data_IF_297219290803
#
_entry.id   IF_297219290803
#
_cell.length_a   1.000
_cell.length_b   1.000
_cell.length_c   1.000
_cell.angle_alpha   90.00
_cell.angle_beta   90.00
_cell.angle_gamma   90.00
#
_symmetry.space_group_name_H-M   'P 1'
#
loop_
_entity.id
_entity.type
_entity.pdbx_description
1 polymer ?
#
# COMPACT_ATOMS: atom_id res chain seq x y z
N UNK A 1 -10.68 21.75 2.87
CA UNK A 1 -9.44 21.80 1.75
C UNK A 1 -10.08 20.38 0.75
N UNK A 2 -10.03 19.79 -0.01
CA UNK A 2 -9.68 19.06 -1.03
C UNK A 2 -8.93 18.02 -0.26
N UNK A 3 -9.09 16.44 -0.25
CA UNK A 3 -8.66 15.38 -0.43
C UNK A 3 -7.16 15.38 -0.91
N UNK A 4 -7.71 15.91 -2.73
CA UNK A 4 -6.30 15.46 -3.71
C UNK A 4 -5.11 17.03 -3.38
N UNK A 5 -6.13 18.15 -2.59
CA UNK A 5 -5.09 19.24 -2.13
C UNK A 5 -3.94 18.96 -1.18
N UNK A 6 -4.33 18.39 -0.26
CA UNK A 6 -3.45 18.26 0.80
C UNK A 6 -2.98 17.05 0.92
N UNK A 7 -2.91 15.60 -0.08
CA UNK A 7 -2.36 14.58 -0.81
C UNK A 7 -1.13 15.34 -1.23
N UNK A 8 -1.34 15.98 -1.99
CA UNK A 8 -0.82 17.21 -2.87
C UNK A 8 0.79 17.96 -1.70
N UNK A 9 0.58 18.80 -0.99
CA UNK A 9 0.66 19.12 0.36
C UNK A 9 1.36 18.28 0.80
N UNK A 10 1.18 17.34 1.77
CA UNK A 10 2.33 16.25 2.23
C UNK A 10 2.88 15.69 1.28
N UNK A 11 2.88 15.36 0.34
CA UNK A 11 4.00 14.72 -0.72
C UNK A 11 4.60 15.78 -0.97
N UNK A 12 4.70 17.10 -1.19
CA UNK A 12 5.74 17.84 -1.72
C UNK A 12 6.49 17.98 -0.43
N UNK A 13 6.00 18.25 0.95
CA UNK A 13 7.00 18.68 2.34
C UNK A 13 7.32 17.20 2.87
N UNK A 14 6.82 15.93 2.86
CA UNK A 14 7.90 15.38 2.66
C UNK A 14 9.17 15.03 1.59
N UNK A 15 8.59 14.95 0.28
CA UNK A 15 9.70 15.66 -0.57
C UNK A 15 10.49 16.32 -0.55
N UNK A 16 10.28 17.41 -0.08
CA UNK A 16 11.26 18.76 0.54
C UNK A 16 12.12 18.23 1.64
N UNK A 17 11.53 17.62 2.73
CA UNK A 17 12.42 16.89 4.03
C UNK A 17 13.42 15.93 3.69
N UNK A 18 13.03 14.86 2.49
CA UNK A 18 13.74 13.83 2.43
C UNK A 18 15.28 14.52 1.35
N UNK A 19 14.63 15.34 0.28
CA UNK A 19 15.83 16.15 -0.46
C UNK A 19 16.53 17.02 0.23
N UNK A 20 16.44 17.54 1.26
CA UNK A 20 17.30 18.03 1.97
C UNK A 20 18.33 17.26 2.85
N UNK A 21 17.31 15.95 3.34
CA UNK A 21 18.37 15.13 3.74
C UNK A 21 19.18 14.22 3.00
N UNK A 22 19.31 14.41 2.09
CA UNK A 22 19.66 13.99 0.80
C UNK A 22 20.85 14.99 0.24
N UNK A 23 20.83 15.82 0.88
CA UNK A 23 21.78 17.13 -0.60
C UNK A 23 22.33 17.46 0.82
N UNK A 24 22.27 17.94 1.84
CA UNK A 24 22.98 18.83 2.56
C UNK A 24 23.14 18.17 4.04
N UNK A 25 22.41 16.93 4.58
CA UNK A 25 22.08 16.78 6.03
C UNK A 25 20.97 17.35 6.81
N UNK A 26 20.77 17.31 8.37
CA UNK A 26 19.65 18.02 8.41
C UNK A 26 19.44 18.94 8.69
N UNK A 27 18.79 20.46 8.03
CA UNK A 27 18.56 21.86 8.82
C UNK A 27 18.50 22.63 7.21
N UNK A 28 19.12 21.82 6.26
CA UNK A 28 18.96 22.96 5.21
C UNK A 28 17.69 23.00 4.67
N UNK A 29 16.99 24.36 4.03
CA UNK A 29 15.70 24.50 3.23
C UNK A 29 16.54 24.12 1.80
N UNK A 30 15.52 22.65 1.17
CA UNK A 30 15.89 22.66 -0.35
C UNK A 30 14.67 22.79 -0.80
N UNK A 31 14.86 24.19 -1.89
CA UNK A 31 14.03 24.41 -2.89
C UNK A 31 13.83 23.38 -3.97
N UNK A 32 12.21 23.02 -3.83
CA UNK A 32 12.10 22.10 -5.17
C UNK A 32 11.29 22.52 -6.02
N UNK A 33 11.77 22.65 -7.69
CA UNK A 33 11.26 23.06 -8.32
C UNK A 33 10.80 22.54 -9.22
N UNK A 34 9.57 22.66 -9.90
CA UNK A 34 8.88 21.53 -10.92
C UNK A 34 9.55 21.22 -12.11
N UNK A 35 9.67 20.14 -12.50
CA UNK A 35 10.08 19.71 -13.88
C UNK A 35 9.14 18.74 -14.39
N UNK A 36 9.71 18.82 -15.93
CA UNK A 36 9.10 17.62 -16.68
C UNK A 36 9.52 16.56 -16.09
N UNK A 37 8.32 15.12 -16.17
CA UNK A 37 8.95 13.64 -16.01
C UNK A 37 10.30 13.06 -16.60
N UNK A 38 10.81 12.39 -15.65
CA UNK A 38 11.82 11.66 -15.50
C UNK A 38 11.75 10.49 -15.96
N UNK A 39 12.37 9.61 -17.14
CA UNK A 39 11.82 8.72 -17.11
C UNK A 39 13.19 7.28 -16.73
N UNK A 40 14.06 7.63 -16.21
CA UNK A 40 15.64 6.84 -15.86
C UNK A 40 14.55 6.22 -14.32
N UNK A 41 14.75 4.57 -14.64
CA UNK A 41 14.98 3.77 -13.77
C UNK A 41 15.34 4.17 -12.08
N UNK A 42 14.72 3.71 -11.33
CA UNK A 42 15.22 4.51 -9.86
C UNK A 42 14.94 3.89 -8.31
N UNK A 43 14.24 4.31 -7.59
CA UNK A 43 14.27 3.81 -6.12
C UNK A 43 13.21 4.54 -5.81
N UNK A 44 12.46 3.78 -4.92
CA UNK A 44 10.64 3.98 -4.47
C UNK A 44 10.91 3.99 -3.18
N UNK A 45 10.86 5.48 -2.46
CA UNK A 45 10.32 5.48 -1.26
C UNK A 45 8.92 5.24 -0.72
N UNK A 46 8.43 4.80 0.25
CA UNK A 46 6.67 4.50 0.05
C UNK A 46 6.87 4.70 1.67
N UNK A 47 5.84 6.00 2.08
CA UNK A 47 5.28 5.84 3.41
C UNK A 47 3.95 5.63 4.05
N UNK A 48 3.73 5.03 4.49
CA UNK A 48 2.04 4.63 4.98
C UNK A 48 1.45 6.10 6.05
N UNK A 49 0.50 6.21 5.88
CA UNK A 49 0.10 7.44 6.62
C UNK A 49 -1.58 6.99 7.29
N UNK A 50 -1.73 7.18 8.55
CA UNK A 50 -2.63 6.83 9.63
C UNK A 50 -3.28 7.72 10.56
N UNK A 51 -4.43 7.58 11.01
CA UNK A 51 -5.00 8.93 11.78
C UNK A 51 -6.53 9.36 11.06
N UNK A 52 -6.66 10.50 11.43
CA UNK A 52 -7.64 11.24 10.46
C UNK A 52 -7.77 11.19 9.14
N UNK A 53 -6.57 10.72 7.97
CA UNK A 53 -6.91 10.36 7.20
C UNK A 53 -6.07 9.12 6.83
N UNK A 54 -6.46 8.30 5.81
CA UNK A 54 -5.25 7.05 5.58
C UNK A 54 -5.14 6.83 4.32
N UNK A 55 -4.07 6.64 3.91
CA UNK A 55 -3.00 6.71 2.18
C UNK A 55 -1.34 6.22 2.37
N UNK A 56 -1.39 6.32 1.51
CA UNK A 56 0.34 6.32 1.37
C UNK A 56 0.68 7.36 0.48
N UNK A 57 2.31 7.77 0.80
CA UNK A 57 2.64 8.96 0.23
C UNK A 57 3.84 7.94 -0.59
N UNK A 58 3.95 7.94 -2.18
CA UNK A 58 5.30 7.92 -2.47
C UNK A 58 6.42 8.95 -3.36
N UNK A 59 7.49 8.29 -3.04
CA UNK A 59 8.38 9.39 -3.69
C UNK A 59 9.42 8.22 -4.38
N UNK A 60 10.25 8.90 -5.82
CA UNK A 60 10.34 8.09 -6.26
C UNK A 60 11.85 8.83 -6.59
N UNK A 61 13.03 8.70 -7.03
CA UNK A 61 14.16 9.22 -6.66
C UNK A 61 14.85 8.02 -8.62
N UNK A 62 15.25 8.96 -9.53
CA UNK A 62 16.09 8.51 -10.20
C UNK A 62 17.27 7.98 -9.62
N UNK A 63 18.09 7.05 -10.48
CA UNK A 63 19.37 6.28 -10.30
C UNK A 63 20.51 7.51 -10.27
N UNK A 64 20.42 8.13 -10.82
CA UNK A 64 21.37 9.42 -10.96
C UNK A 64 21.05 10.25 -9.62
N UNK A 65 19.92 10.52 -8.90
CA UNK A 65 19.40 11.27 -7.91
C UNK A 65 20.33 10.42 -6.77
N UNK A 66 20.21 9.11 -6.84
CA UNK A 66 20.59 8.10 -5.94
C UNK A 66 22.14 8.32 -5.98
N UNK A 67 22.59 8.09 -7.08
CA UNK A 67 24.45 8.15 -7.24
C UNK A 67 24.88 9.45 -6.12
N UNK A 68 24.61 10.65 -7.25
CA UNK A 68 24.42 12.22 -6.55
C UNK A 68 24.60 12.41 -5.08
N UNK A 69 23.49 11.67 -3.78
CA UNK A 69 23.24 11.43 -2.76
C UNK A 69 24.68 11.15 -2.26
N UNK A 70 24.75 9.59 -2.61
CA UNK A 70 25.91 8.69 -1.85
C UNK A 70 27.05 9.41 -2.19
N UNK A 71 27.66 10.31 -3.70
CA UNK A 71 28.63 11.10 -3.50
C UNK A 71 28.75 12.25 -2.62
N UNK A 72 27.44 13.17 -2.26
CA UNK A 72 27.89 13.89 -1.61
C UNK A 72 28.01 13.35 0.07
N UNK A 73 28.31 11.66 0.06
CA UNK A 73 28.24 11.50 1.67
C UNK A 73 29.44 10.59 2.15
N UNK A 74 29.91 10.36 0.47
CA UNK A 74 30.97 9.39 0.85
C UNK A 74 32.23 9.76 -0.04
N UNK A 75 32.12 10.67 -1.19
CA UNK A 75 33.03 11.73 -1.60
C UNK A 75 32.65 11.05 -3.10
N UNK A 76 34.08 11.62 -4.14
CA UNK A 76 33.35 11.69 -5.57
C UNK A 76 33.83 10.31 -5.93
N UNK A 77 34.53 9.20 -5.26
CA UNK A 77 35.06 8.28 -5.95
C UNK A 77 34.57 7.14 -5.36
N UNK A 78 33.52 6.99 -5.18
CA UNK A 78 32.65 6.00 -4.44
C UNK A 78 31.86 5.95 -5.03
N UNK A 79 31.47 4.51 -6.09
CA UNK A 79 29.98 4.32 -5.78
C UNK A 79 29.27 3.79 -4.88
N UNK A 80 28.14 3.94 -4.72
CA UNK A 80 27.38 3.22 -3.81
C UNK A 80 26.27 1.74 -3.61
N UNK A 81 26.78 1.08 -3.12
CA UNK A 81 25.70 0.16 -3.28
C UNK A 81 24.25 0.36 -3.32
N UNK A 82 23.69 -0.46 -4.12
CA UNK A 82 22.02 -0.68 -3.89
C UNK A 82 21.50 -0.54 -2.27
N UNK A 83 22.56 -1.05 -1.52
CA UNK A 83 22.00 -1.71 0.43
C UNK A 83 22.03 0.14 1.04
N UNK A 84 23.39 0.56 0.09
CA UNK A 84 23.39 2.19 1.19
C UNK A 84 22.39 3.03 0.98
N UNK A 85 22.32 3.30 -0.72
CA UNK A 85 21.35 3.68 -1.12
C UNK A 85 20.19 3.99 -0.39
N UNK A 86 19.61 2.49 -0.31
CA UNK A 86 18.51 2.40 0.46
C UNK A 86 18.15 2.73 1.92
N UNK A 87 19.64 2.59 2.59
CA UNK A 87 19.65 2.82 3.98
C UNK A 87 19.79 4.18 4.19
N UNK A 88 19.98 4.92 2.93
CA UNK A 88 20.36 6.01 2.91
C UNK A 88 19.14 6.89 2.83
N UNK A 89 18.05 6.44 1.89
CA UNK A 89 16.56 6.93 1.78
C UNK A 89 15.76 7.18 3.16
N UNK A 90 16.20 5.32 3.61
CA UNK A 90 15.49 5.35 5.12
C UNK A 90 15.68 6.34 6.02
N UNK A 91 17.04 6.93 6.13
CA UNK A 91 17.29 7.21 7.05
C UNK A 91 16.74 9.23 6.65
N UNK A 92 16.93 9.21 5.46
CA UNK A 92 16.26 10.58 5.36
C UNK A 92 14.79 10.69 5.21
N UNK A 93 13.72 9.69 4.96
CA UNK A 93 12.60 9.29 5.36
C UNK A 93 12.11 9.59 6.66
N UNK A 94 13.24 8.67 7.61
CA UNK A 94 12.47 8.67 8.89
C UNK A 94 12.25 10.21 9.92
N UNK A 95 13.69 11.16 9.02
CA UNK A 95 14.11 12.52 9.35
C UNK A 95 13.27 13.39 9.16
N UNK A 96 12.45 13.37 8.03
CA UNK A 96 11.68 13.69 7.28
C UNK A 96 10.11 13.57 8.31
N UNK A 97 9.68 12.78 8.62
CA UNK A 97 8.62 12.10 9.45
C UNK A 97 8.99 12.80 10.42
N UNK A 98 9.76 13.03 11.23
CA UNK A 98 9.89 14.05 12.55
C UNK A 98 9.67 15.29 12.40
N UNK A 99 10.26 15.99 11.12
CA UNK A 99 9.98 17.09 11.00
C UNK A 99 8.27 17.68 10.47
N UNK A 100 7.86 17.03 9.68
CA UNK A 100 6.26 16.87 9.39
C UNK A 100 5.75 17.33 10.55
N UNK A 101 5.89 15.71 11.43
CA UNK A 101 4.92 15.79 12.54
C UNK A 101 5.55 17.03 13.40
N UNK A 102 6.08 17.63 13.60
CA UNK A 102 6.60 19.20 14.10
C UNK A 102 5.71 20.59 13.44
N UNK A 103 5.04 20.29 12.43
CA UNK A 103 4.51 20.84 11.53
C UNK A 103 2.82 21.01 12.16
N UNK A 104 2.26 21.96 12.42
CA UNK A 104 1.01 21.93 13.13
C UNK A 104 -0.12 21.65 12.08
N UNK A 105 -0.08 21.55 10.60
CA UNK A 105 -1.07 21.01 9.67
C UNK A 105 -1.12 19.59 9.97
N UNK A 106 -0.26 18.58 10.13
CA UNK A 106 -0.27 17.52 9.93
C UNK A 106 -0.29 16.63 11.12
N UNK A 107 0.04 17.54 12.69
CA UNK A 107 0.52 17.00 13.80
C UNK A 107 -0.47 15.33 14.17
N UNK A 108 -1.54 15.37 13.47
CA UNK A 108 -2.41 14.38 13.96
C UNK A 108 -2.44 12.94 13.03
N UNK A 109 -1.36 13.08 12.20
CA UNK A 109 -1.13 12.12 11.42
C UNK A 109 0.10 11.51 11.38
N UNK A 110 0.23 10.37 11.57
CA UNK A 110 0.77 9.07 12.17
C UNK A 110 1.68 8.28 10.76
N UNK A 111 3.16 9.13 10.62
CA UNK A 111 3.16 8.69 8.94
C UNK A 111 4.68 7.61 9.89
N UNK A 112 4.60 6.41 8.73
CA UNK A 112 5.55 5.52 8.37
C UNK A 112 6.36 5.30 7.29
N UNK A 113 7.74 5.05 7.55
CA UNK A 113 8.25 4.53 6.23
C UNK A 113 7.85 3.09 6.28
N UNK A 114 6.95 2.49 4.77
CA UNK A 114 6.77 1.78 4.58
C UNK A 114 7.64 0.45 4.19
N UNK A 115 8.44 1.11 2.57
CA UNK A 115 9.64 0.20 1.93
C UNK A 115 10.16 1.24 1.24
N UNK A 116 11.54 0.30 0.95
CA UNK A 116 12.23 1.24 0.01
C UNK A 116 12.88 -0.23 -1.00
N UNK A 117 12.65 0.43 -2.30
CA UNK A 117 12.75 -1.09 -3.74
C UNK A 117 13.07 -0.31 -4.62
N UNK A 118 13.61 -0.72 -5.35
CA UNK A 118 13.61 -0.64 -6.96
C UNK A 118 12.00 -0.35 -7.71
N UNK A 119 12.48 0.71 -8.50
CA UNK A 119 11.06 0.79 -9.27
C UNK A 119 11.70 1.69 -10.82
N UNK A 120 10.70 1.43 -11.38
CA UNK A 120 10.06 2.08 -13.19
C UNK A 120 9.93 3.68 -12.64
N UNK A 121 9.72 4.28 -13.41
CA UNK A 121 9.20 6.12 -13.26
C UNK A 121 7.71 5.94 -13.23
N UNK A 122 7.59 6.20 -12.27
CA UNK A 122 5.74 6.30 -12.39
C UNK A 122 5.17 7.49 -13.15
N UNK A 123 4.22 6.94 -14.19
CA UNK A 123 3.84 7.86 -15.24
C UNK A 123 3.01 9.20 -14.67
N UNK A 124 2.26 9.10 -13.41
CA UNK A 124 1.11 9.99 -13.14
C UNK A 124 1.94 10.76 -11.95
N UNK A 125 2.96 11.01 -11.65
CA UNK A 125 4.13 11.76 -10.57
C UNK A 125 4.46 13.21 -10.68
N UNK A 126 4.04 14.29 -9.58
CA UNK A 126 4.58 15.11 -10.16
C UNK A 126 6.00 15.28 -10.00
N UNK A 127 7.09 15.77 -10.56
CA UNK A 127 8.30 15.76 -10.72
C UNK A 127 9.19 17.12 -10.31
N UNK A 128 10.05 17.22 -9.61
CA UNK A 128 10.71 18.16 -8.90
C UNK A 128 12.22 18.14 -8.97
N UNK A 129 12.81 18.84 -9.12
CA UNK A 129 14.15 18.77 -9.26
C UNK A 129 15.22 19.86 -7.84
N UNK A 130 16.38 19.47 -7.57
CA UNK A 130 16.35 20.15 -5.94
C UNK A 130 18.24 19.77 -6.23
N UNK A 131 18.86 20.72 -5.72
CA UNK A 131 20.94 21.06 -5.91
C UNK A 131 21.20 20.42 -5.06
N UNK A 132 22.03 19.50 -5.25
CA UNK A 132 23.54 19.05 -4.37
C UNK A 132 24.22 20.21 -4.17
N UNK A 133 24.44 20.60 -2.84
CA UNK A 133 25.91 21.69 -2.43
C UNK A 133 27.23 21.32 -3.15
N UNK A 134 27.09 20.44 -4.12
CA UNK A 134 28.25 20.32 -4.96
C UNK A 134 27.76 20.68 -6.63
N UNK A 135 26.80 21.34 -6.54
CA UNK A 135 25.74 22.02 -8.04
C UNK A 135 25.42 20.55 -8.86
N UNK A 136 25.63 19.27 -8.08
CA UNK A 136 24.72 18.60 -8.86
C UNK A 136 23.19 18.37 -8.79
N UNK A 137 22.72 18.55 -9.92
CA UNK A 137 20.99 18.18 -9.38
C UNK A 137 20.61 16.88 -8.88
N UNK A 138 19.44 16.79 -8.36
CA UNK A 138 18.87 15.72 -7.88
C UNK A 138 16.87 15.83 -8.31
N UNK A 139 16.63 14.75 -8.60
CA UNK A 139 15.05 14.74 -8.97
C UNK A 139 15.04 13.79 -8.08
N UNK A 140 12.99 13.99 -7.72
CA UNK A 140 12.08 13.28 -6.90
C UNK A 140 10.43 13.56 -7.66
N UNK A 141 10.23 12.31 -8.00
CA UNK A 141 9.08 11.89 -8.42
C UNK A 141 7.65 11.71 -6.93
N UNK A 142 6.95 12.74 -7.22
CA UNK A 142 5.55 12.59 -6.42
C UNK A 142 4.83 11.84 -6.52
N UNK A 143 3.96 10.32 -5.48
CA UNK A 143 2.56 10.61 -5.69
C UNK A 143 1.79 10.32 -4.33
N UNK A 144 0.35 10.67 -3.97
CA UNK A 144 0.19 10.61 -2.88
C UNK A 144 -1.49 10.01 -3.15
N UNK A 145 -2.25 9.26 -2.54
CA UNK A 145 -2.87 9.23 -2.39
C UNK A 145 -3.37 8.87 -0.72
N UNK A 146 -4.62 10.09 -0.55
CA UNK A 146 -5.05 10.68 0.54
C UNK A 146 -6.41 9.86 0.89
N UNK A 147 -7.07 9.39 1.43
CA UNK A 147 -8.83 9.76 1.66
C UNK A 147 -8.65 9.99 3.40
N UNK A 148 -9.80 10.88 3.51
CA UNK A 148 -9.96 11.48 4.93
C UNK A 148 -10.32 10.36 5.32
N UNK A 149 -10.37 9.70 6.41
CA UNK A 149 -10.84 8.46 7.10
C UNK A 149 -11.74 9.91 7.52
N UNK A 150 -12.81 9.73 7.02
CA UNK A 150 -14.23 9.65 7.54
C UNK A 150 -13.89 9.26 8.90
N UNK A 151 -13.60 10.14 10.35
CA UNK A 151 -13.98 8.79 11.52
C UNK A 151 -15.18 8.79 11.64
N UNK A 152 -16.09 7.80 11.34
CA UNK A 152 -17.25 7.40 11.50
C UNK A 152 -18.01 8.22 11.63
N UNK A 153 -18.19 9.44 10.99
CA UNK A 153 -18.71 10.70 11.82
C UNK A 153 -20.24 9.61 11.99
N UNK A 154 -20.52 9.22 13.04
CA UNK A 154 -21.83 8.97 13.29
C UNK A 154 -23.01 9.01 12.71
N UNK A 155 -22.75 8.43 11.58
CA UNK A 155 -23.70 7.57 11.28
C UNK A 155 -24.03 6.23 11.68
N UNK A 156 -23.89 6.57 12.86
CA UNK A 156 -24.18 5.10 14.19
C UNK A 156 -25.13 4.51 13.90
N UNK A 157 -26.13 5.35 13.34
CA UNK A 157 -27.40 4.80 13.73
C UNK A 157 -27.83 3.76 12.46
N UNK A 158 -27.20 3.78 11.21
CA UNK A 158 -27.20 2.48 10.51
C UNK A 158 -26.49 1.63 10.55
N UNK A 159 -24.98 1.77 10.77
CA UNK A 159 -23.96 0.85 10.42
C UNK A 159 -24.55 -0.19 12.00
N UNK A 160 -24.79 0.13 12.87
CA UNK A 160 -25.06 -0.79 13.92
C UNK A 160 -26.56 -2.00 14.02
N UNK A 161 -27.20 -0.99 12.60
CA UNK A 161 -28.43 -1.98 12.44
C UNK A 161 -28.11 -2.71 11.20
N UNK A 162 -26.99 -2.78 10.74
CA UNK A 162 -26.10 -3.94 9.60
C UNK A 162 -25.52 -4.62 10.33
N UNK A 163 -24.92 -4.41 11.75
CA UNK A 163 -23.75 -5.05 12.21
C UNK A 163 -24.55 -6.43 12.96
N UNK A 164 -25.97 -6.23 13.30
CA UNK A 164 -26.42 -7.43 13.25
C UNK A 164 -27.51 -7.93 12.14
N UNK A 165 -27.25 -7.63 11.19
CA UNK A 165 -28.07 -8.42 10.22
C UNK A 165 -27.01 -9.95 10.06
N UNK A 166 -27.57 -10.66 10.14
CA UNK A 166 -27.27 -12.18 9.72
C UNK A 166 -26.69 -12.32 8.35
N UNK A 167 -25.88 -13.13 8.02
CA UNK A 167 -25.55 -13.32 6.22
C UNK A 167 -25.27 -14.37 6.60
N UNK A 168 -25.56 -15.69 5.45
CA UNK A 168 -25.46 -16.93 4.72
C UNK A 168 -24.20 -16.80 4.76
N UNK A 169 -23.33 -17.53 5.34
CA UNK A 169 -21.86 -17.66 4.65
C UNK A 169 -21.81 -19.27 4.16
N UNK A 170 -20.82 -19.60 3.05
CA UNK A 170 -20.84 -20.55 2.50
C UNK A 170 -19.55 -21.24 2.33
N UNK A 171 -19.56 -22.29 2.93
CA UNK A 171 -17.65 -23.03 2.91
C UNK A 171 -17.72 -23.29 1.05
N UNK A 172 -17.01 -23.41 0.26
CA UNK A 172 -17.07 -24.04 -0.90
C UNK A 172 -15.62 -24.78 -1.39
N UNK A 173 -15.91 -26.26 -1.42
CA UNK A 173 -14.54 -27.24 -1.34
C UNK A 173 -13.96 -26.66 -2.68
N UNK A 174 -14.80 -26.43 -3.86
CA UNK A 174 -14.53 -27.14 -5.13
C UNK A 174 -15.11 -26.37 -6.52
N UNK A 175 -15.16 -26.19 -7.83
CA UNK A 175 -15.66 -25.97 -8.85
C UNK A 175 -15.42 -26.90 -9.81
N UNK A 176 -16.47 -27.53 -10.27
CA UNK A 176 -16.26 -28.58 -11.47
C UNK A 176 -16.99 -28.51 -12.29
N UNK A 177 -16.87 -28.61 -13.74
CA UNK A 177 -17.84 -28.89 -14.80
C UNK A 177 -17.99 -30.09 -15.70
N UNK A 178 -19.18 -30.04 -15.56
CA UNK A 178 -19.49 -31.42 -15.99
C UNK A 178 -20.84 -31.56 -17.17
N UNK A 179 -20.34 -31.98 -18.06
CA UNK A 179 -21.88 -32.32 -19.21
C UNK A 179 -23.72 -32.60 -18.73
N UNK A 180 -24.23 -32.10 -19.69
CA UNK A 180 -25.62 -32.17 -18.96
C UNK A 180 -25.70 -34.00 -18.85
N UNK A 181 -25.75 -34.73 -20.20
CA UNK A 181 -25.03 -36.20 -20.20
C UNK A 181 -24.83 -37.07 -18.84
N UNK A 182 -23.65 -36.66 -18.24
CA UNK A 182 -23.17 -36.90 -16.98
C UNK A 182 -23.47 -36.63 -15.73
N UNK A 183 -24.22 -35.57 -15.60
CA UNK A 183 -24.89 -34.72 -14.67
C UNK A 183 -26.32 -35.47 -14.87
N UNK A 184 -26.98 -36.33 -16.22
CA UNK A 184 -28.60 -36.69 -16.47
C UNK A 184 -28.18 -38.35 -15.42
N UNK A 185 -27.35 -38.75 -15.43
CA UNK A 185 -26.59 -40.47 -15.13
C UNK A 185 -26.21 -40.03 -13.13
N UNK A 186 -26.01 -39.01 -13.37
CA UNK A 186 -25.94 -39.33 -11.41
C UNK A 186 -27.05 -39.79 -10.39
N UNK A 187 -26.45 -40.36 -9.71
CA UNK A 187 -27.23 -41.31 -8.85
C UNK A 187 -26.44 -41.70 -7.31
N UNK A 188 -27.54 -41.83 -6.88
CA UNK A 188 -26.83 -42.22 -4.93
C UNK A 188 -25.96 -43.32 -5.13
N UNK A 189 -24.62 -42.74 -4.48
CA UNK A 189 -23.33 -43.57 -5.08
C UNK A 189 -22.22 -43.04 -6.25
N UNK A 190 -22.71 -41.91 -6.55
CA UNK A 190 -21.81 -41.26 -7.54
C UNK A 190 -20.61 -40.65 -7.12
N UNK A 191 -19.36 -40.60 -7.45
CA UNK A 191 -18.69 -39.77 -7.05
C UNK A 191 -18.05 -38.45 -8.05
N UNK A 192 -18.84 -37.42 -7.41
CA UNK A 192 -18.28 -36.17 -8.44
C UNK A 192 -17.03 -35.53 -8.40
N UNK A 193 -15.58 -35.97 -8.74
CA UNK A 193 -14.18 -35.41 -8.54
C UNK A 193 -14.70 -33.48 -9.17
N UNK A 194 -14.26 -33.12 -7.49
CA UNK A 194 -13.57 -31.56 -7.30
C UNK A 194 -12.64 -30.95 -8.24
N UNK A 195 -11.54 -31.85 -8.18
CA UNK A 195 -10.14 -31.66 -8.71
C UNK A 195 -9.28 -30.54 -7.79
N UNK A 196 -9.51 -30.61 -6.60
CA UNK A 196 -8.55 -30.63 -5.48
C UNK A 196 -8.19 -31.40 -4.63
N UNK A 197 -6.89 -30.99 -4.14
CA UNK A 197 -6.63 -31.54 -2.89
C UNK A 197 -7.23 -31.10 -1.26
N UNK A 198 -7.20 -32.34 -0.60
CA UNK A 198 -7.66 -32.10 0.52
C UNK A 198 -7.11 -31.33 1.60
N UNK A 199 -5.88 -31.06 1.50
CA UNK A 199 -4.75 -30.00 1.92
C UNK A 199 -4.74 -28.86 1.46
N UNK A 200 -5.83 -28.28 0.38
CA UNK A 200 -5.89 -26.87 -0.12
C UNK A 200 -6.82 -26.49 0.48
N UNK A 201 -6.34 -25.00 0.97
CA UNK A 201 -7.31 -24.04 1.70
C UNK A 201 -8.82 -24.14 1.14
N UNK A 202 -9.84 -24.16 1.76
CA UNK A 202 -11.33 -24.01 1.52
C UNK A 202 -11.72 -22.59 1.16
N UNK A 203 -12.35 -21.88 0.57
CA UNK A 203 -13.19 -20.87 0.42
C UNK A 203 -14.13 -20.79 1.62
N UNK A 204 -14.43 -19.31 1.60
CA UNK A 204 -15.68 -18.73 2.91
C UNK A 204 -16.39 -17.53 1.86
N UNK A 205 -17.44 -18.06 1.66
CA UNK A 205 -17.92 -16.75 0.72
C UNK A 205 -19.05 -16.21 1.18
N UNK A 206 -19.43 -14.63 1.00
CA UNK A 206 -20.73 -14.26 1.40
C UNK A 206 -21.03 -13.63 -0.21
N UNK A 207 -22.76 -14.28 -0.32
CA UNK A 207 -23.04 -13.63 -1.57
C UNK A 207 -22.13 -13.93 -2.89
N UNK A 208 -22.00 -15.45 -2.88
CA UNK A 208 -21.09 -16.07 -3.72
C UNK A 208 -19.61 -14.62 -4.12
N UNK A 209 -19.30 -14.11 -3.10
CA UNK A 209 -17.91 -13.46 -3.65
C UNK A 209 -17.11 -13.90 -2.05
N UNK A 210 -15.61 -14.22 -2.46
CA UNK A 210 -14.81 -15.04 -1.29
C UNK A 210 -14.29 -13.95 -0.37
N UNK A 211 -14.22 -13.95 0.76
CA UNK A 211 -14.15 -12.97 2.30
C UNK A 211 -12.88 -13.69 2.70
N UNK A 212 -12.78 -15.08 2.45
CA UNK A 212 -11.60 -16.00 3.44
C UNK A 212 -10.90 -16.69 2.84
N UNK A 213 -9.89 -17.72 3.32
CA UNK A 213 -9.49 -18.90 3.00
C UNK A 213 -9.46 -19.31 4.27
N UNK A 214 -9.60 -20.83 4.63
CA UNK A 214 -8.85 -21.64 5.48
C UNK A 214 -9.08 -23.17 5.44
N UNK A 215 -8.58 -23.86 6.62
CA UNK A 215 -8.81 -25.36 6.82
C UNK A 215 -10.24 -25.45 7.31
N UNK A 216 -10.70 -26.90 6.90
CA UNK A 216 -11.51 -27.73 7.34
C UNK A 216 -11.11 -28.61 8.34
N UNK A 217 -11.95 -28.04 9.70
CA UNK A 217 -11.96 -28.29 11.14
C UNK A 217 -13.30 -29.34 11.50
N UNK A 218 -12.58 -30.05 12.85
CA UNK A 218 -13.71 -30.78 13.52
C UNK A 218 -13.79 -30.15 14.82
N UNK A 219 -14.81 -29.40 15.14
CA UNK A 219 -15.10 -28.33 16.69
C UNK A 219 -16.18 -29.38 16.79
N UNK A 220 -15.98 -29.88 18.23
CA UNK A 220 -17.19 -30.56 19.14
C UNK A 220 -17.84 -31.74 18.31
N UNK A 221 -17.45 -32.22 17.16
CA UNK A 221 -17.99 -33.49 16.15
C UNK A 221 -18.67 -32.69 15.16
N UNK A 222 -18.80 -31.42 15.05
CA UNK A 222 -19.18 -30.37 14.29
C UNK A 222 -18.27 -29.98 12.90
N UNK A 223 -18.41 -29.88 11.72
CA UNK A 223 -17.80 -29.49 10.71
C UNK A 223 -17.44 -27.68 11.08
N UNK A 224 -16.02 -27.25 11.57
CA UNK A 224 -15.53 -25.94 11.66
C UNK A 224 -14.99 -25.29 10.21
N UNK A 225 -14.49 -24.05 10.22
CA UNK A 225 -13.30 -23.81 9.34
C UNK A 225 -12.55 -22.46 9.70
N UNK A 226 -11.09 -23.53 10.24
CA UNK A 226 -10.13 -22.06 10.54
C UNK A 226 -9.54 -21.16 9.51
N UNK A 227 -9.76 -19.91 9.82
CA UNK A 227 -9.57 -19.17 9.04
C UNK A 227 -8.14 -19.34 8.59
N UNK A 228 -7.28 -19.32 7.44
CA UNK A 228 -5.88 -18.88 6.92
C UNK A 228 -5.09 -17.88 6.48
N UNK A 229 -6.81 -17.27 5.79
CA UNK A 229 -6.48 -16.01 4.72
C UNK A 229 -7.32 -15.31 4.65
N UNK A 230 -6.86 -13.85 4.82
CA UNK A 230 -8.85 -12.87 4.88
C UNK A 230 -8.28 -12.09 3.82
N UNK A 231 -9.03 -11.94 2.50
CA UNK A 231 -9.33 -11.02 1.65
C UNK A 231 -9.49 -9.79 2.25
N UNK A 232 -8.90 -8.72 1.71
CA UNK A 232 -8.67 -7.40 2.15
C UNK A 232 -10.15 -6.71 2.96
N UNK A 233 -9.95 -5.80 3.94
CA UNK A 233 -11.19 -5.26 4.69
C UNK A 233 -12.47 -4.59 3.65
N UNK A 234 -11.38 -3.84 2.19
CA UNK A 234 -12.28 -3.30 1.27
C UNK A 234 -13.15 -4.03 0.43
N UNK A 235 -12.59 -5.58 0.13
CA UNK A 235 -13.15 -6.04 -0.66
C UNK A 235 -14.60 -7.17 0.12
N UNK A 236 -13.90 -7.03 1.16
CA UNK A 236 -15.33 -7.98 2.66
C UNK A 236 -16.27 -7.21 2.49
N UNK A 237 -16.17 -5.92 2.15
CA UNK A 237 -17.31 -4.91 2.29
C UNK A 237 -18.20 -4.62 1.50
N UNK A 238 -17.66 -4.76 0.38
CA UNK A 238 -17.95 -4.53 -1.33
C UNK A 238 -18.82 -5.89 -1.83
N UNK A 239 -18.38 -6.92 -0.95
CA UNK A 239 -18.90 -8.23 -0.84
C UNK A 239 -20.60 -8.24 -0.62
N UNK A 240 -20.74 -7.54 0.40
CA UNK A 240 -21.91 -7.07 1.49
C UNK A 240 -23.07 -6.36 0.37
N UNK A 241 -22.50 -4.75 -0.44
CA UNK A 241 -22.91 -4.11 -1.16
C UNK A 241 -23.75 -4.48 -2.18
N UNK A 242 -23.36 -5.50 -2.78
CA UNK A 242 -23.87 -5.82 -4.23
C UNK A 242 -24.75 -7.00 -4.30
N UNK A 243 -25.88 -6.11 -3.44
CA UNK A 243 -27.28 -6.99 -3.28
C UNK A 243 -28.28 -6.42 -3.56
#
# INVERSE_FOLDING_TARGET
>A
MNDAALSRQLATLIAGEVAAGLAAGPGHDVALEPVDAETEPGVRLSFKVSGPQTGSVVLWFPGSTATNAARSISGPDRQASAEEVSTLLRQAGAKAIERVAESSEFVDLVITVSSVAPAPAPHSAAHYAFSFPDGSLGFVGTTATLATTESPSRTNGNLELVLDVELPLVVRFGRTVMSLKALSGLGPGSIVDMGRSPDEPVELLVSDKVIAYGDVVIVDGSYGLRITDLVSRSDRLRAVESR
#
